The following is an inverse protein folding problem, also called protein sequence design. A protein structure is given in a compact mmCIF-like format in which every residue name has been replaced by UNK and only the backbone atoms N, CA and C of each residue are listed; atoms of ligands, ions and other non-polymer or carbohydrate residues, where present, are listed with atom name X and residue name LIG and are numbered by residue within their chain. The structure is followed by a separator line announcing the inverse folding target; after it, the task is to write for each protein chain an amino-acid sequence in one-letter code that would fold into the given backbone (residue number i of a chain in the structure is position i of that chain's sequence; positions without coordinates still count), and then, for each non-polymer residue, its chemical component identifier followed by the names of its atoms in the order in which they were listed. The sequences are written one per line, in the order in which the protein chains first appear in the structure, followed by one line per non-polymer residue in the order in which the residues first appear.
data_IF_668392965566
#
_entry.id   IF_668392965566
#
_cell.length_a   1.000
_cell.length_b   1.000
_cell.length_c   1.000
_cell.angle_alpha   90.00
_cell.angle_beta   90.00
_cell.angle_gamma   90.00
#
_symmetry.space_group_name_H-M   'P 1'
#
loop_
_entity.id
_entity.type
_entity.pdbx_description
1 polymer ?
#
# COMPACT_ATOMS: atom_id res chain seq x y z
N UNK A 1 -11.70 2.09 6.29
CA UNK A 1 -10.53 3.09 7.08
C UNK A 1 -10.39 3.82 5.89
N UNK A 2 -12.14 4.57 5.40
CA UNK A 2 -12.09 5.39 3.89
C UNK A 2 -12.59 6.29 4.78
N UNK A 3 -12.71 7.53 4.14
CA UNK A 3 -13.59 8.96 4.78
C UNK A 3 -14.21 8.87 3.34
N UNK A 4 -15.41 9.64 3.99
CA UNK A 4 -16.88 10.19 2.44
C UNK A 4 -16.24 11.25 2.05
N UNK A 5 -16.44 11.01 0.74
CA UNK A 5 -15.67 11.55 -0.54
C UNK A 5 -14.16 12.05 -0.74
N UNK A 6 -13.76 10.78 -0.10
CA UNK A 6 -11.84 10.40 -0.55
C UNK A 6 -11.66 9.72 -1.62
N UNK A 7 -10.77 10.12 -2.75
CA UNK A 7 -10.48 9.36 -3.77
C UNK A 7 -9.59 8.05 -3.59
N UNK A 8 -9.84 7.14 -4.19
CA UNK A 8 -8.78 5.97 -3.80
C UNK A 8 -8.69 5.15 -5.03
N UNK A 9 -7.88 4.67 -5.16
CA UNK A 9 -7.43 3.65 -5.94
C UNK A 9 -8.61 2.26 -5.76
N UNK A 10 -9.14 2.08 -7.84
CA UNK A 10 -9.73 1.09 -7.24
C UNK A 10 -9.59 -0.63 -6.32
N UNK A 11 -8.13 -0.96 -7.43
CA UNK A 11 -7.84 -1.83 -6.94
C UNK A 11 -7.49 -2.25 -5.14
N UNK A 12 -6.94 -1.06 -4.48
CA UNK A 12 -6.94 -0.50 -3.24
C UNK A 12 -8.55 -0.84 -2.17
N UNK A 13 -9.13 -0.16 -2.79
CA UNK A 13 -10.85 -0.40 -2.45
C UNK A 13 -11.40 -1.78 -2.58
N UNK A 14 -11.34 -2.34 -3.68
CA UNK A 14 -11.17 -4.31 -3.37
C UNK A 14 -10.47 -4.92 -2.23
N UNK A 15 -9.09 -4.73 -2.44
CA UNK A 15 -8.15 -5.08 -1.33
C UNK A 15 -8.88 -4.67 -0.26
N UNK A 16 -9.15 -3.86 0.00
CA UNK A 16 -9.67 -3.67 1.72
C UNK A 16 -11.01 -3.75 2.08
N UNK A 17 -12.06 -3.90 0.98
CA UNK A 17 -13.25 -4.50 1.27
C UNK A 17 -13.35 -5.90 1.42
N UNK A 18 -12.46 -6.62 0.55
CA UNK A 18 -12.12 -8.33 0.79
C UNK A 18 -11.58 -8.36 2.38
N UNK A 19 -10.84 -7.56 2.64
CA UNK A 19 -10.40 -7.78 4.05
C UNK A 19 -11.24 -7.68 5.58
N UNK A 20 -12.30 -6.66 5.16
CA UNK A 20 -13.26 -6.13 6.08
C UNK A 20 -13.88 -7.36 5.77
N UNK A 21 -14.53 -8.01 4.87
CA UNK A 21 -15.33 -8.91 4.60
C UNK A 21 -15.07 -9.95 5.47
N UNK A 22 -13.92 -10.89 5.42
CA UNK A 22 -13.25 -11.95 6.24
C UNK A 22 -13.46 -11.40 7.19
N UNK A 23 -13.16 -10.05 7.81
CA UNK A 23 -13.51 -9.65 9.01
C UNK A 23 -15.06 -9.97 9.87
N UNK A 24 -15.97 -10.03 9.19
CA UNK A 24 -17.72 -9.83 8.79
C UNK A 24 -17.93 -8.61 9.79
N UNK A 25 -17.35 -7.89 9.25
CA UNK A 25 -17.70 -6.27 9.27
C UNK A 25 -18.62 -5.48 7.92
N UNK A 26 -18.97 -4.88 8.36
CA UNK A 26 -19.91 -4.15 6.80
C UNK A 26 -18.57 -3.77 5.38
N UNK A 27 -19.32 -4.08 4.59
CA UNK A 27 -18.37 -3.14 2.91
C UNK A 27 -18.38 -1.87 2.86
N UNK A 28 -18.13 -1.14 2.64
CA UNK A 28 -18.10 -0.18 1.94
C UNK A 28 -18.01 0.67 0.59
N UNK A 29 -19.29 1.17 0.42
CA UNK A 29 -19.66 1.40 -1.01
C UNK A 29 -18.79 2.85 -1.45
N UNK A 30 -19.08 3.16 -3.10
CA UNK A 30 -18.12 3.81 -3.47
C UNK A 30 -18.68 4.37 -4.86
N UNK A 31 -17.85 5.19 -5.42
CA UNK A 31 -18.97 5.79 -7.27
C UNK A 31 -17.82 5.56 -7.98
N UNK A 32 -17.65 5.24 -8.78
CA UNK A 32 -16.38 5.18 -10.18
C UNK A 32 -16.35 6.56 -10.58
N UNK A 33 -15.11 7.13 -10.53
CA UNK A 33 -14.75 8.15 -11.49
C UNK A 33 -14.10 7.98 -12.17
N UNK A 34 -14.54 8.90 -13.74
CA UNK A 34 -13.98 8.57 -14.53
C UNK A 34 -12.56 9.69 -14.76
N UNK A 35 -11.44 9.45 -15.07
CA UNK A 35 -10.28 10.47 -15.06
C UNK A 35 -9.72 10.41 -16.17
N UNK A 36 -9.42 11.72 -17.00
CA UNK A 36 -8.30 11.58 -18.27
C UNK A 36 -7.00 11.23 -17.99
N UNK A 37 -6.61 10.43 -19.36
CA UNK A 37 -5.13 10.00 -18.44
C UNK A 37 -4.24 10.63 -17.80
N UNK A 38 -4.08 12.34 -18.51
CA UNK A 38 -2.69 13.02 -17.52
C UNK A 38 -3.27 13.01 -15.94
N UNK A 39 -4.48 13.22 -15.71
CA UNK A 39 -5.04 13.31 -13.87
C UNK A 39 -5.08 11.72 -13.42
N UNK A 40 -5.21 10.84 -13.91
CA UNK A 40 -4.89 9.77 -13.85
C UNK A 40 -3.52 9.35 -13.65
N UNK A 41 -2.41 9.83 -14.19
CA UNK A 41 -1.53 9.41 -14.09
C UNK A 41 -0.66 10.28 -13.18
N UNK A 42 -1.12 11.13 -12.47
CA UNK A 42 -0.29 12.25 -11.58
C UNK A 42 -1.49 11.26 -10.20
N UNK A 43 -2.73 11.28 -10.14
CA UNK A 43 -3.48 10.68 -8.93
C UNK A 43 -2.78 9.08 -8.22
N UNK A 44 -1.88 8.35 -9.49
CA UNK A 44 -0.72 7.11 -8.81
C UNK A 44 -0.30 6.99 -7.21
N UNK A 45 -0.55 6.22 -6.55
CA UNK A 45 0.12 6.15 -4.94
C UNK A 45 1.27 6.35 -4.70
N UNK A 46 1.98 5.94 -5.86
CA UNK A 46 3.44 5.93 -5.95
C UNK A 46 3.91 7.54 -6.57
N UNK A 47 4.73 8.37 -5.42
CA UNK A 47 4.95 9.56 -5.73
C UNK A 47 5.94 9.56 -6.72
N UNK A 48 7.25 8.41 -6.53
CA UNK A 48 8.32 8.14 -7.41
C UNK A 48 7.48 7.98 -8.73
N UNK A 49 6.54 7.76 -9.18
CA UNK A 49 5.81 7.35 -10.49
C UNK A 49 5.32 8.53 -10.88
N UNK A 50 4.64 9.31 -9.98
CA UNK A 50 3.84 10.41 -10.68
C UNK A 50 4.66 11.59 -10.81
N UNK A 51 6.09 12.07 -10.00
CA UNK A 51 6.72 13.12 -10.08
C UNK A 51 7.82 13.14 -11.01
N UNK A 52 7.89 11.85 -11.96
CA UNK A 52 8.34 11.39 -13.00
C UNK A 52 7.71 11.55 -14.49
N UNK A 53 6.27 12.02 -13.81
CA UNK A 53 5.81 11.98 -15.53
C UNK A 53 5.35 13.78 -15.69
N UNK A 54 5.03 14.09 -14.62
CA UNK A 54 4.98 15.71 -14.61
C UNK A 54 4.86 16.19 -13.10
N UNK A 55 5.28 17.91 -12.76
CA UNK A 55 4.94 18.61 -11.89
C UNK A 55 5.74 17.84 -10.63
N UNK A 56 7.16 17.74 -10.84
CA UNK A 56 8.15 17.28 -10.41
C UNK A 56 8.05 17.76 -8.47
N UNK A 57 8.43 18.74 -8.85
CA UNK A 57 8.56 19.91 -7.56
C UNK A 57 7.19 20.12 -6.33
N UNK A 58 6.10 19.99 -7.08
CA UNK A 58 4.53 19.81 -6.29
C UNK A 58 4.93 18.25 -5.76
N UNK A 59 4.63 17.47 -6.15
CA UNK A 59 4.86 15.95 -6.10
C UNK A 59 5.47 15.68 -5.11
N UNK A 60 6.99 15.77 -5.24
CA UNK A 60 7.70 15.77 -3.90
C UNK A 60 7.81 16.48 -2.82
N UNK A 61 7.49 17.83 -3.14
CA UNK A 61 7.01 18.61 -1.91
C UNK A 61 5.85 18.19 -1.18
N UNK A 62 5.04 17.86 -2.14
CA UNK A 62 3.63 17.28 -1.02
C UNK A 62 3.87 15.99 -0.11
N UNK A 63 4.91 15.19 -0.91
CA UNK A 63 4.88 13.97 -0.53
C UNK A 63 6.13 13.85 0.81
N UNK A 64 6.86 15.12 0.82
CA UNK A 64 7.63 15.43 1.85
C UNK A 64 6.89 15.93 2.90
N UNK A 65 5.86 16.58 2.48
CA UNK A 65 5.37 17.64 3.95
C UNK A 65 4.15 16.25 4.30
N UNK A 66 3.69 14.93 3.51
CA UNK A 66 3.20 14.17 4.02
C UNK A 66 3.53 13.19 4.94
N UNK A 67 4.91 13.16 4.77
CA UNK A 67 5.54 11.53 5.04
C UNK A 67 5.24 10.69 4.35
N UNK A 68 5.01 10.69 2.57
CA UNK A 68 4.84 9.54 2.15
C UNK A 68 5.68 8.77 2.09
N UNK A 69 5.66 7.05 1.90
CA UNK A 69 6.56 6.24 1.63
C UNK A 69 5.45 5.15 0.28
N UNK A 70 7.32 5.42 -0.62
CA UNK A 70 6.64 4.53 -1.56
C UNK A 70 7.02 2.96 -1.30
N UNK A 71 5.93 1.90 -1.85
CA UNK A 71 6.10 0.85 -1.66
C UNK A 71 7.18 0.13 -2.56
N UNK A 72 7.35 0.70 -4.18
CA UNK A 72 7.90 0.15 -5.18
C UNK A 72 7.15 -1.24 -5.67
N UNK A 73 5.58 -0.93 -5.62
CA UNK A 73 4.57 -1.68 -6.11
C UNK A 73 4.91 -1.77 -8.27
N UNK A 74 4.90 -1.03 -8.60
CA UNK A 74 5.09 -0.46 -10.21
C UNK A 74 6.00 -0.57 -10.60
N UNK A 75 5.85 -0.45 -11.97
CA UNK A 75 6.96 -1.05 -12.86
C UNK A 75 7.90 0.04 -12.70
N UNK A 76 7.28 1.38 -12.99
CA UNK A 76 8.10 2.83 -13.24
C UNK A 76 9.21 2.89 -12.25
N UNK A 77 8.94 2.66 -10.85
CA UNK A 77 9.57 2.90 -9.43
C UNK A 77 10.65 1.81 -9.57
N UNK A 78 10.43 0.67 -9.75
CA UNK A 78 11.60 -0.22 -10.03
C UNK A 78 12.30 -0.02 -10.76
N UNK A 79 12.35 0.60 -12.21
CA UNK A 79 12.80 1.02 -13.07
C UNK A 79 13.89 2.09 -12.37
N UNK A 80 13.10 3.35 -11.44
CA UNK A 80 13.79 4.35 -11.65
C UNK A 80 14.92 4.19 -10.28
N UNK A 81 14.44 3.16 -9.82
CA UNK A 81 15.62 3.20 -8.14
C UNK A 81 16.33 1.71 -9.12
N UNK A 82 16.36 0.94 -9.91
CA UNK A 82 17.14 0.33 -10.54
C UNK A 82 17.04 -1.01 -9.72
N UNK A 83 16.14 -1.60 -9.29
CA UNK A 83 15.44 -3.20 -9.32
C UNK A 83 14.93 -3.86 -10.46
N UNK A 84 14.54 -5.18 -10.16
CA UNK A 84 14.17 -5.90 -11.21
C UNK A 84 12.50 -5.31 -11.28
N UNK A 85 11.64 -5.15 -12.66
CA UNK A 85 10.18 -4.74 -12.73
C UNK A 85 9.61 -6.31 -12.41
N UNK A 86 8.50 -5.99 -11.65
CA UNK A 86 7.23 -6.93 -11.37
C UNK A 86 6.45 -7.20 -12.48
N UNK A 87 7.27 -7.59 -13.61
CA UNK A 87 6.97 -8.20 -15.16
C UNK A 87 8.06 -9.48 -15.15
N UNK A 88 7.47 -9.68 -16.23
CA UNK A 88 8.27 -11.29 -17.08
C UNK A 88 8.88 -12.34 -16.02
N UNK A 89 10.26 -12.28 -16.21
CA UNK A 89 11.17 -12.46 -15.63
C UNK A 89 11.66 -12.38 -13.70
N UNK A 90 11.20 -11.08 -13.59
CA UNK A 90 10.86 -9.99 -12.38
C UNK A 90 9.69 -10.68 -11.49
N UNK A 91 9.25 -11.51 -11.94
CA UNK A 91 7.49 -12.13 -11.30
C UNK A 91 8.03 -12.79 -10.34
N UNK A 92 9.04 -13.93 -10.59
CA UNK A 92 9.27 -14.98 -9.58
C UNK A 92 10.24 -14.14 -8.35
N UNK A 93 10.70 -12.78 -8.82
CA UNK A 93 11.54 -12.34 -7.75
C UNK A 93 10.86 -11.70 -6.78
N UNK A 94 9.47 -10.75 -7.33
CA UNK A 94 8.50 -10.27 -6.21
C UNK A 94 7.90 -11.00 -5.76
N UNK A 95 7.72 -12.38 -6.52
CA UNK A 95 6.35 -13.08 -5.79
C UNK A 95 6.90 -13.96 -3.99
N UNK A 96 8.22 -14.09 -4.45
CA UNK A 96 9.08 -14.89 -3.39
C UNK A 96 9.71 -13.64 -2.16
N UNK A 97 10.12 -12.63 -3.00
CA UNK A 97 10.06 -11.23 -1.93
C UNK A 97 8.42 -10.94 -0.97
N UNK A 98 7.67 -11.07 -2.23
CA UNK A 98 6.37 -10.56 -1.25
C UNK A 98 5.58 -11.61 -0.52
N UNK A 99 6.06 -13.30 -0.69
CA UNK A 99 6.00 -13.85 0.34
C UNK A 99 6.47 -14.25 1.71
N UNK A 100 7.90 -13.71 1.64
CA UNK A 100 8.78 -13.64 2.41
C UNK A 100 8.82 -12.21 3.76
N UNK A 101 8.02 -11.25 2.92
CA UNK A 101 7.58 -10.26 3.67
C UNK A 101 6.32 -10.63 4.79
N UNK A 102 5.46 -11.27 3.79
CA UNK A 102 4.36 -11.95 4.43
C UNK A 102 4.64 -12.69 5.60
N UNK A 103 5.65 -13.85 5.27
CA UNK A 103 5.91 -14.90 6.57
C UNK A 103 6.75 -14.26 7.69
N UNK A 104 7.47 -13.36 7.61
CA UNK A 104 8.25 -12.08 8.43
C UNK A 104 7.15 -11.37 8.97
N UNK A 105 6.16 -10.77 8.80
CA UNK A 105 5.15 -10.05 9.42
C UNK A 105 3.92 -11.06 10.56
N UNK A 106 4.27 -12.14 9.73
CA UNK A 106 2.74 -13.36 10.41
C UNK A 106 3.53 -13.96 11.58
N UNK A 107 5.31 -13.96 11.38
CA UNK A 107 6.05 -14.44 12.36
C UNK A 107 6.08 -13.48 13.36
N UNK A 108 6.62 -12.10 13.15
CA UNK A 108 6.37 -11.18 14.04
C UNK A 108 5.15 -10.86 14.99
N UNK A 109 3.89 -10.88 13.92
CA UNK A 109 2.64 -11.08 15.07
C UNK A 109 2.34 -11.87 15.87
N UNK A 110 2.80 -13.49 15.32
CA UNK A 110 2.70 -14.35 16.60
C UNK A 110 3.73 -14.20 17.31
N UNK A 111 4.99 -13.76 17.57
CA UNK A 111 5.72 -13.37 18.74
C UNK A 111 4.99 -12.38 19.26
N UNK A 112 4.20 -11.38 19.18
CA UNK A 112 3.72 -10.37 19.83
C UNK A 112 2.80 -10.89 20.60
N UNK A 113 2.00 -11.58 20.05
CA UNK A 113 0.62 -11.87 20.50
C UNK A 113 0.26 -12.56 22.06
N UNK A 114 2.10 -13.55 22.36
CA UNK A 114 2.01 -13.99 23.73
C UNK A 114 2.83 -13.30 24.57
N UNK A 115 3.19 -12.26 24.67
CA UNK A 115 4.27 -11.20 25.28
C UNK A 115 2.82 -10.35 25.50
N UNK A 116 2.30 -9.93 24.79
CA UNK A 116 1.23 -8.79 25.06
C UNK A 116 0.41 -9.65 26.12
N UNK A 117 0.02 -10.85 26.18
CA UNK A 117 -0.76 -11.35 26.82
C UNK A 117 -0.14 -11.63 28.69
N UNK A 118 1.29 -11.85 28.73
CA UNK A 118 2.30 -11.93 29.71
C UNK A 118 2.00 -9.85 30.38
N UNK A 119 2.21 -9.63 30.10
CA UNK A 119 2.16 -8.16 30.26
C UNK A 119 0.88 -7.76 30.88
N UNK A 120 -0.28 -8.01 30.38
CA UNK A 120 -1.65 -7.83 30.99
C UNK A 120 -1.75 -7.94 32.26
N UNK A 121 -1.32 -9.57 32.18
CA UNK A 121 -1.67 -10.63 33.30
C UNK A 121 -0.69 -9.97 34.78
N UNK A 122 0.37 -9.17 34.71
CA UNK A 122 1.28 -8.68 35.69
C UNK A 122 0.75 -7.29 36.18
N UNK A 123 -0.27 -6.61 35.25
CA UNK A 123 -0.63 -5.35 36.05
C UNK A 123 -1.44 -5.23 36.88
N UNK A 124 -2.52 -6.92 36.83
CA UNK A 124 -3.89 -6.78 37.79
C UNK A 124 -3.61 -7.00 39.13
N UNK A 125 -2.81 -7.68 39.90
CA UNK A 125 -1.81 -7.70 41.48
C UNK A 125 -1.23 -6.37 41.87
#
# INVERSE_FOLDING_TARGET
KFLQGEQVEFSRFLEENERVEGENKLKSTCLRILLGITKASLATESFISAASFQETTRVLTDAAVTGKTDELRGLKENVIVGRLIPAGTGLAYHSTRRQRRRAEVEQGAAEVSPAMSELSASAGE
#
